data_IF_332305321099
#
_entry.id   IF_332305321099
#
_cell.length_a   1.000
_cell.length_b   1.000
_cell.length_c   1.000
_cell.angle_alpha   90.00
_cell.angle_beta   90.00
_cell.angle_gamma   90.00
#
_symmetry.space_group_name_H-M   'P 1'
#
loop_
_entity.id
_entity.type
_entity.pdbx_description
1 polymer ?
#
# COMPACT_ATOMS: atom_id res chain seq x y z
N UNK A 1 -13.20 -0.47 14.86
CA UNK A 1 -12.74 -0.46 13.54
C UNK A 1 -12.59 -1.43 13.41
N UNK A 2 -12.62 -2.49 12.22
CA UNK A 2 -12.20 -3.86 12.13
C UNK A 2 -10.65 -3.99 11.88
N UNK A 3 -10.55 -4.61 13.27
CA UNK A 3 -8.72 -5.55 13.32
C UNK A 3 -8.52 -6.75 12.43
N UNK A 4 -9.77 -7.10 11.88
CA UNK A 4 -9.56 -8.11 10.80
C UNK A 4 -10.06 -8.01 9.40
N UNK A 5 -10.27 -6.30 8.90
CA UNK A 5 -10.26 -6.20 7.94
C UNK A 5 -8.68 -6.34 6.70
N UNK A 6 -8.52 -6.89 5.78
CA UNK A 6 -7.83 -6.95 4.89
C UNK A 6 -7.58 -5.50 4.35
N UNK A 7 -6.04 -4.94 4.58
CA UNK A 7 -6.04 -3.64 4.16
C UNK A 7 -4.90 -3.74 2.66
N UNK A 8 -4.51 -4.88 2.60
CA UNK A 8 -3.29 -4.37 1.28
C UNK A 8 -3.31 -6.33 0.38
N UNK A 9 -3.01 -6.38 -0.51
CA UNK A 9 -3.12 -7.57 -1.54
C UNK A 9 -1.63 -7.04 -2.47
N UNK A 10 -1.48 -8.59 -3.42
CA UNK A 10 -0.44 -8.83 -3.78
C UNK A 10 -1.06 -9.65 -4.74
N UNK A 11 -0.61 -9.60 -6.24
CA UNK A 11 -1.41 -10.58 -7.20
C UNK A 11 0.24 -11.64 -7.02
N UNK A 12 0.12 -12.57 -7.37
CA UNK A 12 0.99 -13.78 -6.93
C UNK A 12 1.87 -13.65 -8.07
N UNK A 13 1.06 -13.57 -8.93
CA UNK A 13 2.28 -13.92 -10.52
C UNK A 13 2.82 -11.94 -11.13
N UNK A 14 2.11 -11.31 -11.18
CA UNK A 14 2.68 -10.05 -11.39
C UNK A 14 2.95 -9.00 -10.35
N UNK A 15 3.66 -7.77 -10.14
CA UNK A 15 4.18 -6.75 -10.23
C UNK A 15 2.94 -6.05 -9.72
N UNK A 16 1.78 -6.23 -8.84
CA UNK A 16 0.57 -5.52 -8.62
C UNK A 16 0.31 -5.49 -7.01
N UNK A 17 0.28 -4.49 -6.58
CA UNK A 17 -0.15 -4.57 -5.37
C UNK A 17 -1.38 -3.25 -5.29
N UNK A 18 -2.32 -3.84 -4.39
CA UNK A 18 -3.11 -2.65 -3.85
C UNK A 18 -3.35 -2.56 -2.23
N UNK A 19 -3.75 -1.63 -1.44
CA UNK A 19 -3.67 -1.03 -0.47
C UNK A 19 -4.95 -0.06 -0.41
N UNK A 20 -6.16 -0.45 0.26
CA UNK A 20 -6.74 0.02 1.13
C UNK A 20 -6.96 1.79 1.79
N UNK A 21 -5.78 1.93 2.44
CA UNK A 21 -5.79 3.54 3.10
C UNK A 21 -5.44 4.41 1.46
N UNK A 22 -5.36 5.30 1.84
CA UNK A 22 -4.53 6.57 0.71
C UNK A 22 -2.64 6.92 1.16
N UNK A 23 -1.84 6.06 0.57
CA UNK A 23 -0.42 5.81 0.37
C UNK A 23 -0.26 7.57 0.57
N UNK A 24 -0.91 8.36 -0.59
CA UNK A 24 -0.56 9.67 -0.65
C UNK A 24 -1.08 10.58 0.44
N UNK A 25 -1.90 10.45 1.33
CA UNK A 25 -1.82 11.69 2.21
C UNK A 25 -0.89 11.85 3.11
N UNK A 26 -0.14 13.24 3.45
CA UNK A 26 0.68 13.49 4.52
C UNK A 26 0.56 12.97 5.83
N UNK A 27 -0.58 12.38 6.05
CA UNK A 27 -0.85 11.77 7.47
C UNK A 27 -0.69 10.30 7.75
N UNK A 28 -0.38 9.94 6.50
CA UNK A 28 0.22 8.38 6.12
C UNK A 28 1.70 7.93 6.24
N UNK A 29 1.55 7.99 7.71
CA UNK A 29 3.25 7.47 8.31
C UNK A 29 3.74 6.07 7.53
N UNK A 30 4.92 6.27 6.59
CA UNK A 30 5.26 5.76 5.96
C UNK A 30 5.03 5.66 4.34
N UNK A 31 3.65 6.50 4.28
CA UNK A 31 3.41 6.48 2.58
C UNK A 31 4.28 6.94 1.59
N UNK A 32 4.91 8.12 2.12
CA UNK A 32 5.86 8.23 0.66
C UNK A 32 7.11 7.21 0.65
N UNK A 33 7.37 6.33 1.56
CA UNK A 33 8.57 5.26 1.31
C UNK A 33 7.56 4.05 0.71
N UNK A 34 6.28 3.83 0.44
CA UNK A 34 5.70 3.27 -0.17
C UNK A 34 5.84 3.10 -1.44
N UNK A 35 5.22 4.81 -1.92
CA UNK A 35 4.94 5.13 -3.18
C UNK A 35 6.73 4.68 -3.85
N UNK A 36 7.72 5.77 -2.92
CA UNK A 36 8.87 5.33 -3.66
C UNK A 36 9.47 3.90 -4.02
N UNK A 37 9.13 2.61 -3.03
CA UNK A 37 9.54 1.45 -3.86
C UNK A 37 8.51 0.93 -5.06
N UNK A 38 7.12 1.41 -5.08
CA UNK A 38 6.46 1.01 -6.51
C UNK A 38 7.17 2.25 -7.27
N UNK A 39 7.85 2.96 -7.31
CA UNK A 39 8.65 3.65 -8.90
C UNK A 39 9.95 3.25 -8.73
N UNK A 40 10.18 2.42 -7.84
CA UNK A 40 11.83 1.89 -7.99
C UNK A 40 11.70 0.05 -8.56
N UNK A 41 10.20 -0.17 -8.47
CA UNK A 41 10.44 -1.35 -8.62
C UNK A 41 10.29 -2.19 -10.12
#
# INVERSE_FOLDING_TARGET
LGATEIQAVAHREHPVWGVQFHPESIASEGGHQLIRNFLES
#
